data_IF_926750100994
#
_entry.id   IF_926750100994
#
_cell.length_a   1.000
_cell.length_b   1.000
_cell.length_c   1.000
_cell.angle_alpha   90.00
_cell.angle_beta   90.00
_cell.angle_gamma   90.00
#
_symmetry.space_group_name_H-M   'P 1'
#
loop_
_entity.id
_entity.type
_entity.pdbx_description
1 polymer ?
#
# COMPACT_ATOMS: atom_id res chain seq x y z
N UNK A 1 -11.27 8.87 -16.57
CA UNK A 1 -11.10 7.83 -17.50
C UNK A 1 -10.10 6.60 -18.04
N UNK A 2 -9.31 6.69 -16.90
CA UNK A 2 -8.39 5.44 -17.32
C UNK A 2 -9.46 3.62 -16.81
N UNK A 3 -10.10 3.62 -16.03
CA UNK A 3 -10.87 2.80 -15.66
C UNK A 3 -11.33 1.80 -16.86
N UNK A 4 -11.83 2.97 -18.08
CA UNK A 4 -13.06 2.54 -19.50
C UNK A 4 -11.82 1.53 -20.22
N UNK A 5 -10.64 1.36 -20.18
CA UNK A 5 -9.35 1.00 -20.79
C UNK A 5 -9.33 -0.93 -20.22
N UNK A 6 -9.27 -0.33 -18.89
CA UNK A 6 -9.40 -2.01 -18.31
C UNK A 6 -10.84 -2.55 -17.80
N UNK A 7 -11.54 -2.12 -18.22
CA UNK A 7 -13.23 -3.09 -18.08
C UNK A 7 -13.03 -2.97 -19.43
N UNK A 8 -12.44 -2.83 -20.58
CA UNK A 8 -12.74 -3.00 -22.15
C UNK A 8 -11.68 -4.29 -22.59
N UNK A 9 -10.54 -4.25 -21.91
CA UNK A 9 -9.45 -5.21 -21.55
C UNK A 9 -10.10 -6.68 -21.40
N UNK A 10 -10.66 -6.88 -20.14
CA UNK A 10 -11.35 -7.88 -19.24
C UNK A 10 -12.63 -8.32 -19.95
N UNK A 11 -13.34 -7.46 -20.73
CA UNK A 11 -14.72 -7.79 -21.74
C UNK A 11 -14.30 -8.37 -23.16
N UNK A 12 -13.05 -8.16 -23.21
CA UNK A 12 -12.34 -9.00 -24.57
C UNK A 12 -12.12 -10.31 -24.23
N UNK A 13 -11.51 -10.13 -23.08
CA UNK A 13 -11.14 -11.66 -22.62
C UNK A 13 -12.00 -12.64 -22.34
N UNK A 14 -13.30 -11.62 -21.92
CA UNK A 14 -14.33 -12.47 -21.56
C UNK A 14 -15.22 -13.24 -22.64
N UNK A 15 -15.23 -12.64 -23.98
CA UNK A 15 -15.71 -12.74 -25.14
C UNK A 15 -14.73 -13.92 -26.16
N UNK A 16 -13.51 -13.75 -25.89
CA UNK A 16 -13.04 -14.86 -26.62
C UNK A 16 -13.38 -16.51 -26.33
N UNK A 17 -13.54 -16.49 -25.17
CA UNK A 17 -13.59 -17.97 -24.32
C UNK A 17 -15.08 -18.18 -24.63
N UNK A 18 -15.95 -17.13 -25.02
CA UNK A 18 -17.05 -17.46 -25.32
C UNK A 18 -17.90 -18.62 -26.58
N UNK A 19 -16.54 -18.03 -27.68
CA UNK A 19 -17.30 -18.25 -29.06
C UNK A 19 -15.72 -18.82 -29.29
N UNK A 20 -16.42 -20.56 -29.35
CA UNK A 20 -15.70 -21.59 -30.07
C UNK A 20 -15.56 -21.47 -31.77
N UNK A 21 -15.20 -20.90 -32.38
CA UNK A 21 -14.82 -20.18 -33.46
C UNK A 21 -13.11 -20.03 -33.39
N UNK A 22 -12.42 -21.15 -34.08
CA UNK A 22 -11.13 -21.03 -35.15
C UNK A 22 -10.79 -19.56 -35.10
N UNK A 23 -10.17 -18.38 -34.12
CA UNK A 23 -9.28 -17.08 -34.64
C UNK A 23 -7.96 -17.59 -34.72
N UNK A 24 -7.20 -16.86 -35.76
CA UNK A 24 -6.06 -17.17 -35.30
C UNK A 24 -4.91 -16.85 -34.37
N UNK A 25 -4.43 -18.24 -34.93
CA UNK A 25 -3.31 -18.67 -33.27
C UNK A 25 -2.47 -17.02 -33.24
N UNK A 26 -1.78 -17.13 -34.26
CA UNK A 26 -0.62 -15.21 -34.40
C UNK A 26 -1.61 -13.90 -33.93
N UNK A 27 -2.98 -13.99 -33.88
CA UNK A 27 -3.81 -12.50 -33.83
C UNK A 27 -3.81 -13.14 -31.49
N UNK A 28 -4.06 -13.93 -31.53
CA UNK A 28 -3.67 -14.29 -30.01
C UNK A 28 -2.73 -13.87 -29.39
N UNK A 29 -1.30 -15.15 -29.92
CA UNK A 29 -0.05 -14.50 -29.39
C UNK A 29 0.29 -13.03 -29.54
N UNK A 30 -0.34 -12.31 -30.47
CA UNK A 30 0.21 -10.71 -30.50
C UNK A 30 -0.58 -9.87 -29.15
N UNK A 31 -1.82 -10.73 -28.98
CA UNK A 31 -2.38 -9.51 -28.05
C UNK A 31 -1.33 -9.94 -26.76
N UNK A 32 -1.38 -10.90 -26.66
CA UNK A 32 -0.87 -12.02 -25.08
C UNK A 32 0.84 -11.10 -25.20
N UNK A 33 1.13 -11.10 -26.22
CA UNK A 33 2.56 -10.41 -26.10
C UNK A 33 2.33 -8.72 -25.70
N UNK A 34 1.81 -8.29 -26.12
CA UNK A 34 1.19 -6.44 -25.71
C UNK A 34 0.83 -6.33 -24.02
N UNK A 35 0.23 -7.69 -23.74
CA UNK A 35 -1.10 -7.48 -22.48
C UNK A 35 0.13 -7.60 -21.82
N UNK A 36 1.06 -8.64 -21.56
CA UNK A 36 1.97 -9.05 -20.84
C UNK A 36 2.79 -7.69 -19.60
N UNK A 37 3.40 -7.12 -20.54
CA UNK A 37 4.40 -6.59 -20.51
C UNK A 37 3.78 -5.05 -19.64
N UNK A 38 2.13 -5.07 -20.04
CA UNK A 38 1.46 -3.87 -19.77
C UNK A 38 1.07 -4.28 -18.11
N UNK A 39 0.48 -5.54 -17.88
CA UNK A 39 0.32 -6.30 -16.47
C UNK A 39 1.27 -5.88 -15.77
N UNK A 40 2.49 -6.23 -16.22
CA UNK A 40 3.96 -6.02 -15.24
C UNK A 40 4.40 -4.81 -14.58
N UNK A 41 4.16 -3.78 -15.68
CA UNK A 41 4.52 -2.05 -15.30
C UNK A 41 3.42 -1.76 -14.55
N UNK A 42 2.14 -1.88 -14.94
CA UNK A 42 0.81 -1.45 -13.91
C UNK A 42 0.94 -2.28 -12.96
N UNK A 43 1.35 -3.75 -12.51
CA UNK A 43 1.47 -4.09 -11.21
C UNK A 43 3.10 -3.06 -10.01
N UNK A 44 3.73 -3.27 -11.24
CA UNK A 44 5.19 -2.58 -10.58
C UNK A 44 4.55 -0.82 -9.80
N UNK A 45 3.79 -0.18 -11.19
CA UNK A 45 3.64 1.21 -10.05
C UNK A 45 2.80 1.03 -9.07
N UNK A 46 1.82 0.18 -9.07
CA UNK A 46 0.69 -0.20 -7.88
C UNK A 46 1.46 -0.39 -6.68
N UNK A 47 2.20 -0.89 -6.72
CA UNK A 47 3.56 -1.01 -5.57
C UNK A 47 4.18 -0.74 -5.22
N UNK A 48 4.69 0.74 -5.95
CA UNK A 48 5.31 1.73 -5.71
C UNK A 48 4.46 3.10 -4.79
N UNK A 49 3.51 2.97 -5.44
CA UNK A 49 2.36 3.62 -5.23
C UNK A 49 1.79 3.38 -3.59
N UNK A 50 1.11 2.29 -3.54
CA UNK A 50 1.11 1.82 -2.30
C UNK A 50 2.12 1.86 -1.15
N UNK A 51 3.14 1.25 -1.43
CA UNK A 51 4.10 1.59 -0.51
C UNK A 51 5.03 3.01 -0.15
N UNK A 52 4.63 3.86 -0.83
CA UNK A 52 4.68 5.29 -0.33
C UNK A 52 4.05 5.71 0.74
N UNK A 53 2.53 5.32 0.00
CA UNK A 53 1.21 5.27 0.80
C UNK A 53 1.40 4.80 2.56
N UNK A 54 2.19 3.40 2.49
CA UNK A 54 2.41 3.10 3.44
C UNK A 54 3.54 3.51 4.37
N UNK A 55 4.78 4.13 3.88
CA UNK A 55 5.97 4.63 4.47
C UNK A 55 5.21 6.14 5.00
N UNK A 56 4.30 7.12 4.02
CA UNK A 56 3.76 8.33 5.23
C UNK A 56 3.09 7.70 6.28
N UNK A 57 1.78 6.71 6.47
CA UNK A 57 1.41 6.67 7.22
C UNK A 57 1.97 6.22 8.40
N UNK A 58 3.93 5.21 8.01
CA UNK A 58 4.00 5.05 9.12
C UNK A 58 5.05 5.90 9.79
N UNK A 59 5.65 7.32 8.84
CA UNK A 59 5.97 8.44 9.16
C UNK A 59 5.15 9.21 10.44
N UNK A 60 3.57 9.08 10.14
CA UNK A 60 2.05 10.01 10.73
C UNK A 60 2.61 9.51 11.95
N UNK A 61 2.86 7.86 12.27
CA UNK A 61 3.08 6.88 13.58
C UNK A 61 4.56 7.75 14.83
N UNK A 62 5.40 7.87 13.93
CA UNK A 62 6.72 8.09 14.70
C UNK A 62 6.13 9.53 14.77
N UNK A 63 5.57 10.50 14.01
CA UNK A 63 5.37 11.46 14.45
C UNK A 63 4.63 11.61 15.85
N UNK A 64 3.26 11.36 15.37
CA UNK A 64 2.72 10.87 17.10
C UNK A 64 3.24 10.29 18.33
N UNK A 65 4.11 9.52 17.61
CA UNK A 65 4.99 8.67 19.05
C UNK A 65 6.08 9.82 19.41
N UNK A 66 6.68 10.74 18.80
CA UNK A 66 7.42 11.61 19.08
C UNK A 66 6.51 13.01 20.23
N UNK A 67 5.40 13.18 19.50
CA UNK A 67 4.67 14.30 20.03
C UNK A 67 4.22 13.95 21.11
N UNK A 68 4.08 12.33 21.61
CA UNK A 68 3.17 11.57 22.45
C UNK A 68 4.43 12.14 23.83
N UNK A 69 5.37 11.59 23.37
CA UNK A 69 6.70 11.45 24.28
C UNK A 69 7.11 13.17 24.63
N UNK A 70 6.71 13.88 24.08
CA UNK A 70 7.82 15.45 24.33
C UNK A 70 6.49 15.84 25.22
N UNK A 71 5.10 15.21 24.84
CA UNK A 71 3.77 15.91 26.17
C UNK A 71 4.02 15.16 27.21
N UNK A 72 4.58 13.97 27.54
CA UNK A 72 4.41 13.21 28.78
C UNK A 72 3.32 12.27 28.69
N UNK A 73 3.02 11.62 27.31
CA UNK A 73 1.52 10.52 26.97
C UNK A 73 2.24 9.13 26.79
N UNK A 74 1.26 8.43 26.82
CA UNK A 74 1.64 7.11 26.91
C UNK A 74 1.43 6.56 25.23
N UNK A 75 2.27 6.45 24.59
CA UNK A 75 1.95 6.45 22.61
C UNK A 75 0.68 5.19 22.64
N UNK A 76 0.36 4.17 23.19
CA UNK A 76 -0.29 3.08 22.99
C UNK A 76 -2.04 3.53 23.46
N UNK A 77 -1.99 4.40 23.77
CA UNK A 77 -3.54 4.92 24.50
C UNK A 77 -3.87 6.16 23.33
N UNK A 78 -2.89 7.31 22.97
CA UNK A 78 -2.92 7.85 21.72
C UNK A 78 -3.12 7.17 20.27
N UNK A 79 -2.40 6.01 20.47
CA UNK A 79 -2.59 5.02 19.23
C UNK A 79 -3.95 4.04 18.96
N UNK A 80 -4.06 3.48 20.07
CA UNK A 80 -6.02 3.15 19.94
C UNK A 80 -6.82 4.09 19.46
N UNK A 81 -6.58 4.95 19.95
CA UNK A 81 -7.41 6.75 19.62
C UNK A 81 -7.72 6.71 18.33
N UNK A 82 -6.34 7.10 17.62
CA UNK A 82 -6.12 7.22 16.02
C UNK A 82 -7.22 5.90 15.19
N UNK A 83 -7.39 4.95 15.90
CA UNK A 83 -7.59 3.58 14.99
C UNK A 83 -9.59 3.65 15.78
N UNK A 84 -9.60 3.95 16.91
CA UNK A 84 -11.33 3.98 16.63
C UNK A 84 -11.85 5.03 16.45
N UNK A 85 -11.50 6.54 16.51
CA UNK A 85 -11.99 7.01 17.06
C UNK A 85 -13.07 7.76 17.54
N UNK A 86 -13.03 6.31 18.22
CA UNK A 86 -14.36 6.11 19.56
C UNK A 86 -13.35 5.90 20.81
N UNK A 87 -13.71 7.20 21.97
CA UNK A 87 -13.75 6.81 23.33
C UNK A 87 -15.24 6.87 23.71
N UNK A 88 -16.30 5.55 23.55
CA UNK A 88 -17.78 5.66 24.08
C UNK A 88 -18.23 7.43 24.60
N UNK A 89 -19.07 7.38 23.27
CA UNK A 89 -20.31 8.29 23.88
C UNK A 89 -19.67 10.01 23.56
N UNK A 90 -18.55 10.32 22.96
CA UNK A 90 -18.05 11.63 22.61
C UNK A 90 -17.95 12.42 20.96
N UNK A 91 -18.67 13.54 20.70
CA UNK A 91 -18.65 14.07 19.73
C UNK A 91 -17.45 14.91 19.66
N UNK A 92 -16.83 15.35 18.33
CA UNK A 92 -14.75 15.74 18.20
C UNK A 92 -15.15 16.91 17.82
N UNK A 93 -14.65 18.00 17.80
CA UNK A 93 -13.94 19.66 17.59
C UNK A 93 -12.15 19.16 17.61
N UNK A 94 -11.63 19.75 16.39
CA UNK A 94 -10.19 19.45 16.38
C UNK A 94 -9.51 20.13 16.84
N UNK A 95 -9.62 20.78 18.53
CA UNK A 95 -9.24 21.49 19.03
C UNK A 95 -8.73 21.18 20.52
N UNK A 96 -7.78 20.67 20.66
CA UNK A 96 -7.47 19.82 22.01
C UNK A 96 -7.96 19.17 22.42
N UNK A 97 -8.43 17.60 22.84
CA UNK A 97 -9.36 17.01 22.18
C UNK A 97 -9.78 16.53 23.95
N UNK A 98 -11.17 16.43 24.75
CA UNK A 98 -11.93 15.47 25.51
C UNK A 98 -13.21 15.89 25.21
N UNK A 99 -13.73 14.86 26.21
CA UNK A 99 -14.35 14.90 28.01
C UNK A 99 -14.08 13.79 28.67
N UNK A 100 -13.21 13.43 28.60
CA UNK A 100 -12.32 12.11 29.30
C UNK A 100 -10.54 11.74 29.17
N UNK A 101 -10.40 12.65 28.11
CA UNK A 101 -8.94 12.45 27.02
C UNK A 101 -8.29 13.40 27.09
N UNK A 102 -7.07 13.67 26.40
CA UNK A 102 -6.17 14.74 26.11
C UNK A 102 -6.37 16.06 26.07
N UNK A 103 -7.36 16.62 26.90
CA UNK A 103 -7.67 18.20 26.35
C UNK A 103 -7.33 19.18 26.63
N UNK A 104 -6.20 19.07 27.29
CA UNK A 104 -5.41 19.95 27.61
C UNK A 104 -4.22 20.45 27.07
N UNK A 105 -3.69 19.60 26.19
CA UNK A 105 -2.70 20.23 25.25
C UNK A 105 -3.23 20.33 23.55
N UNK A 106 -2.63 21.06 22.68
CA UNK A 106 -2.35 20.78 21.34
C UNK A 106 -1.97 20.16 20.65
N UNK A 107 -2.76 19.32 19.35
CA UNK A 107 -1.47 18.60 19.17
C UNK A 107 -1.23 19.25 17.61
N UNK A 108 -1.37 20.60 17.47
CA UNK A 108 -1.45 21.15 16.35
C UNK A 108 -1.61 20.71 15.04
N UNK A 109 -0.58 20.56 14.25
CA UNK A 109 -0.66 20.38 12.74
C UNK A 109 -0.87 18.92 12.76
N UNK A 110 -0.42 17.92 13.36
CA UNK A 110 -0.99 16.15 13.11
C UNK A 110 -2.38 15.65 13.96
N UNK A 111 -2.78 16.72 14.36
CA UNK A 111 -4.37 16.64 14.58
C UNK A 111 -5.12 15.93 13.31
N UNK A 112 -4.83 16.71 12.48
CA UNK A 112 -5.89 16.09 11.11
C UNK A 112 -5.55 14.72 10.79
N UNK A 113 -4.13 14.65 10.78
CA UNK A 113 -3.85 13.23 10.51
C UNK A 113 -4.08 11.94 11.36
N UNK A 114 -4.16 12.40 12.63
CA UNK A 114 -4.50 12.02 13.82
C UNK A 114 -5.99 11.42 13.65
N UNK A 115 -6.91 12.28 13.14
CA UNK A 115 -8.53 12.13 13.32
C UNK A 115 -8.90 11.56 11.71
N UNK A 116 -8.08 11.46 10.90
CA UNK A 116 -7.98 10.51 9.12
C UNK A 116 -7.35 9.58 9.50
N UNK A 117 -6.82 9.10 10.22
CA UNK A 117 -5.33 8.24 10.26
C UNK A 117 -6.88 6.48 9.91
N UNK A 118 -8.06 6.49 10.53
CA UNK A 118 -8.12 5.65 9.90
C UNK A 118 -8.84 5.51 8.56
N UNK A 119 -8.93 6.47 8.11
CA UNK A 119 -9.38 6.42 6.45
C UNK A 119 -8.42 6.09 5.88
N UNK A 120 -6.90 6.51 6.59
CA UNK A 120 -5.89 6.07 5.93
C UNK A 120 -5.45 4.43 6.10
N UNK A 121 -5.89 3.89 7.00
CA UNK A 121 -5.84 2.40 6.92
C UNK A 121 -7.29 1.82 6.41
N UNK A 122 -8.02 2.51 6.18
CA UNK A 122 -9.00 1.37 5.04
C UNK A 122 -8.68 1.71 3.98
N UNK A 123 -7.43 2.36 3.38
CA UNK A 123 -7.03 2.82 1.90
C UNK A 123 -5.77 2.34 1.72
N UNK A 124 -4.98 1.92 3.02
CA UNK A 124 -4.07 0.96 3.10
C UNK A 124 -4.41 -0.78 2.62
N UNK A 125 -5.65 -0.69 3.32
CA UNK A 125 -6.34 -2.26 3.04
C UNK A 125 -6.52 -2.03 1.50
N UNK A 126 -7.72 -1.16 1.37
CA UNK A 126 -7.92 -1.18 -0.26
C UNK A 126 -6.75 -1.15 -1.35
N UNK A 127 -5.51 -0.82 -0.92
CA UNK A 127 -4.44 -0.82 -1.84
C UNK A 127 -3.38 -2.22 -1.62
N UNK A 128 -3.26 -2.79 -0.22
CA UNK A 128 -3.23 -3.84 -0.08
C UNK A 128 -4.26 -5.11 -1.03
N UNK A 129 -5.26 -5.29 -1.32
CA UNK A 129 -6.01 -6.39 -1.63
C UNK A 129 -5.80 -6.23 -3.40
N UNK A 130 -5.97 -4.90 -3.65
CA UNK A 130 -5.42 -4.53 -5.25
C UNK A 130 -4.02 -5.11 -5.59
N UNK A 131 -3.40 -4.72 -5.10
CA UNK A 131 -1.78 -5.27 -5.08
C UNK A 131 -1.63 -6.87 -4.99
N UNK A 132 -2.67 -7.57 -3.80
CA UNK A 132 -2.52 -8.92 -4.06
C UNK A 132 -3.01 -9.42 -5.06
N UNK A 133 -4.22 -8.84 -5.60
CA UNK A 133 -5.00 -9.40 -7.11
C UNK A 133 -4.31 -9.10 -8.27
N UNK A 134 -3.25 -8.18 -7.97
CA UNK A 134 -1.89 -7.77 -9.42
C UNK A 134 -1.05 -9.15 -9.21
N UNK A 135 -0.45 -9.30 -7.88
CA UNK A 135 0.36 -9.84 -7.74
C UNK A 135 0.05 -11.34 -8.11
N UNK A 136 -1.48 -11.87 -8.02
CA UNK A 136 -1.78 -12.83 -8.43
C UNK A 136 -1.84 -13.25 -10.08
N UNK A 137 -2.63 -12.09 -10.70
CA UNK A 137 -2.63 -12.51 -12.41
C UNK A 137 -1.21 -12.13 -12.59
N UNK A 138 -0.15 -11.74 -12.50
CA UNK A 138 1.57 -12.00 -12.82
C UNK A 138 2.02 -13.11 -12.83
N UNK A 139 1.56 -14.19 -11.47
CA UNK A 139 2.38 -15.79 -11.08
C UNK A 139 1.48 -16.75 -12.71
N UNK A 140 0.30 -16.18 -13.37
CA UNK A 140 -0.33 -16.94 -14.06
C UNK A 140 0.59 -16.81 -15.57
N UNK A 141 1.36 -15.76 -15.40
CA UNK A 141 1.84 -15.56 -16.99
C UNK A 141 3.27 -15.79 -17.41
N UNK A 142 2.73 -17.22 -18.24
CA UNK A 142 4.14 -18.31 -18.76
C UNK A 142 4.66 -17.59 -19.96
N UNK A 143 6.07 -17.57 -19.50
CA UNK A 143 7.12 -16.84 -20.40
C UNK A 143 8.94 -17.18 -19.70
N UNK A 144 10.10 -17.23 -20.84
CA UNK A 144 11.16 -16.94 -20.21
C UNK A 144 11.95 -15.90 -19.89
N UNK A 145 11.41 -15.25 -21.00
CA UNK A 145 11.95 -13.89 -20.60
C UNK A 145 11.03 -12.91 -19.55
N UNK A 146 10.13 -13.35 -19.32
CA UNK A 146 9.64 -12.82 -17.86
C UNK A 146 9.98 -13.42 -16.65
N UNK A 147 10.34 -14.58 -16.86
CA UNK A 147 10.56 -15.18 -15.21
C UNK A 147 11.23 -14.35 -14.31
N UNK A 148 12.69 -13.34 -14.46
CA UNK A 148 13.58 -12.61 -14.06
C UNK A 148 12.42 -11.38 -13.66
N UNK A 149 11.71 -10.30 -14.37
CA UNK A 149 10.69 -10.00 -14.01
C UNK A 149 10.24 -9.94 -12.80
N UNK A 150 9.35 -10.89 -13.23
CA UNK A 150 8.16 -11.66 -12.06
C UNK A 150 8.74 -11.85 -10.72
N UNK A 151 9.89 -12.57 -10.81
CA UNK A 151 10.88 -13.04 -9.48
C UNK A 151 11.41 -11.67 -8.71
N UNK A 152 11.53 -10.87 -9.28
CA UNK A 152 12.55 -9.25 -8.90
C UNK A 152 10.72 -8.74 -8.08
N UNK A 153 9.73 -8.65 -9.35
CA UNK A 153 8.08 -7.94 -8.64
C UNK A 153 8.01 -8.59 -7.01
N UNK A 154 7.78 -10.08 -7.18
CA UNK A 154 8.04 -10.80 -6.41
C UNK A 154 8.62 -10.79 -4.58
N UNK A 155 10.00 -10.06 -5.00
CA UNK A 155 10.75 -9.62 -3.91
C UNK A 155 10.20 -8.29 -3.61
N UNK A 156 10.06 -6.98 -4.44
CA UNK A 156 9.62 -5.85 -4.30
C UNK A 156 8.03 -5.81 -3.46
N UNK A 157 7.07 -6.80 -4.24
CA UNK A 157 5.74 -7.27 -2.94
C UNK A 157 6.14 -7.72 -1.67
N UNK A 158 7.07 -8.42 -1.52
CA UNK A 158 7.74 -9.00 -0.20
C UNK A 158 7.81 -7.64 0.70
N UNK A 159 8.82 -6.81 0.40
CA UNK A 159 9.27 -5.32 0.95
C UNK A 159 7.91 -4.69 0.74
N UNK A 160 7.21 -4.50 0.12
CA UNK A 160 6.06 -3.81 0.33
C UNK A 160 4.73 -4.24 1.59
N UNK A 161 4.65 -5.47 1.49
CA UNK A 161 3.60 -6.08 2.63
C UNK A 161 4.68 -5.88 3.98
N UNK A 162 5.85 -5.66 3.93
CA UNK A 162 6.63 -5.25 5.42
C UNK A 162 6.17 -4.20 5.71
N UNK A 163 6.38 -3.28 5.12
CA UNK A 163 5.86 -1.97 5.10
C UNK A 163 4.61 -1.73 5.75
N UNK A 164 3.47 -2.29 4.84
CA UNK A 164 2.22 -2.49 5.47
C UNK A 164 2.00 -3.09 6.17
N UNK A 165 2.57 -3.83 6.98
CA UNK A 165 2.37 -4.06 8.34
C UNK A 165 3.03 -3.58 9.14
N UNK A 166 4.08 -2.90 9.18
CA UNK A 166 4.75 -1.65 10.05
C UNK A 166 3.79 -0.69 10.05
N UNK A 167 2.56 -0.57 9.05
CA UNK A 167 1.82 0.60 9.14
C UNK A 167 0.86 0.62 10.04
N UNK A 168 0.57 -0.80 9.73
CA UNK A 168 -1.30 -1.35 10.10
C UNK A 168 -0.92 -1.81 11.37
N UNK A 169 0.31 -2.38 11.97
CA UNK A 169 0.13 -3.14 12.69
C UNK A 169 1.11 -2.85 13.88
N UNK A 170 1.92 -1.50 13.97
CA UNK A 170 3.27 -1.43 15.07
C UNK A 170 3.27 -1.44 16.07
N UNK A 171 4.32 -2.29 15.84
CA UNK A 171 5.34 -2.96 17.47
C UNK A 171 6.25 -2.58 17.90
N UNK A 172 6.89 -3.07 19.22
CA UNK A 172 8.12 -2.42 19.82
C UNK A 172 8.40 -0.89 20.35
N UNK A 173 9.43 -0.19 20.35
CA UNK A 173 9.48 0.99 21.05
C UNK A 173 9.98 1.66 19.73
N UNK A 174 9.68 2.96 20.26
CA UNK A 174 9.90 4.18 18.83
C UNK A 174 11.46 4.09 18.09
N UNK A 175 12.54 3.20 19.14
CA UNK A 175 13.82 3.46 18.43
C UNK A 175 13.89 2.18 17.54
N UNK A 176 13.37 1.35 17.78
CA UNK A 176 13.10 -0.06 17.03
C UNK A 176 12.30 0.41 15.66
N UNK A 177 11.34 0.87 16.27
CA UNK A 177 10.13 1.03 14.98
C UNK A 177 10.72 2.05 13.82
N UNK A 178 11.24 2.95 14.07
CA UNK A 178 12.29 3.64 13.10
C UNK A 178 13.57 3.25 12.91
N UNK A 179 14.27 2.55 13.54
CA UNK A 179 15.47 2.00 12.77
C UNK A 179 14.82 0.77 11.66
N UNK A 180 13.95 -0.02 12.18
CA UNK A 180 13.34 -0.89 11.27
C UNK A 180 12.36 -0.26 10.14
N UNK A 181 11.93 0.77 9.98
CA UNK A 181 11.46 1.54 9.24
C UNK A 181 12.72 2.18 7.94
N UNK A 182 13.33 2.74 8.65
CA UNK A 182 14.79 3.01 7.95
C UNK A 182 15.07 1.70 7.39
N UNK A 183 15.68 0.46 7.71
CA UNK A 183 15.99 -0.45 6.89
C UNK A 183 15.22 -1.20 5.77
N UNK A 184 13.68 -1.14 6.25
CA UNK A 184 12.58 -1.63 5.28
C UNK A 184 12.24 -0.33 4.06
N UNK A 185 12.97 1.10 3.74
CA UNK A 185 12.60 1.93 3.09
C UNK A 185 13.93 1.36 2.29
N UNK A 186 15.07 1.47 2.86
CA UNK A 186 16.38 1.16 2.03
C UNK A 186 16.10 -0.38 1.48
N UNK A 187 15.86 -1.26 2.06
CA UNK A 187 15.13 -2.67 1.06
C UNK A 187 14.19 -2.39 0.07
N UNK A 188 13.14 -1.45 0.07
CA UNK A 188 12.82 -1.10 -1.07
C UNK A 188 13.30 -0.17 -1.90
N UNK A 189 14.03 0.81 -2.25
CA UNK A 189 14.13 1.69 -2.90
C UNK A 189 15.55 0.68 -3.62
N UNK A 190 16.59 -0.23 -2.57
CA UNK A 190 16.55 -1.21 -3.53
C UNK A 190 16.31 -2.00 -4.56
N UNK A 191 15.29 -2.33 -3.97
CA UNK A 191 14.68 -3.60 -4.98
C UNK A 191 13.46 -2.80 -6.35
N UNK A 192 13.39 -1.22 -6.04
CA UNK A 192 12.88 -0.90 -7.07
C UNK A 192 14.04 -0.11 -7.98
N UNK A 193 15.24 -0.71 -7.97
CA UNK A 193 16.06 0.32 -8.42
C UNK A 193 16.82 -1.71 -9.76
N UNK A 194 16.36 -2.35 -8.58
CA UNK A 194 16.83 -4.26 -9.39
C UNK A 194 15.44 -4.26 -10.72
N UNK A 195 14.46 -3.48 -10.39
CA UNK A 195 13.21 -3.83 -11.12
C UNK A 195 13.35 -2.69 -12.33
N UNK A 196 13.55 -0.80 -11.93
CA UNK A 196 13.82 -0.36 -12.87
C UNK A 196 14.99 -0.85 -14.19
N UNK A 197 15.94 -1.29 -13.50
CA UNK A 197 16.46 -1.96 -14.81
C UNK A 197 15.79 -2.61 -15.96
N UNK A 198 14.68 -3.96 -15.20
CA UNK A 198 14.23 -4.33 -15.96
C UNK A 198 13.04 -4.22 -16.88
N UNK A 199 12.22 -3.28 -16.18
CA UNK A 199 10.62 -2.91 -17.17
C UNK A 199 11.35 -1.42 -18.62
N UNK A 200 12.27 -1.10 -18.18
CA UNK A 200 12.59 -0.22 -19.59
C UNK A 200 12.44 -1.08 -20.95
#
# INVERSE_FOLDING_TARGET
MKYYKLIGVILLLLSLIACGNTTDTKEEQKVEAEVEPQIIHDTYQEITDATKYSLESSNIILTVWDTAISKGFDFDSVFKYMFSGDVKNHEWSGLGMDTDGFSSFSWGSIATDMNNFKSRLDKLNEDKVKVDEMMQQIKDIDGEDYKEKISKLTDYYSTYKKIYNTSTNPSGNKLNYSDNLIDLNNEFEETKIKIEMLVE
#
